data_IF_448370772342
#
_entry.id   IF_448370772342
#
_cell.length_a   1.000
_cell.length_b   1.000
_cell.length_c   1.000
_cell.angle_alpha   90.00
_cell.angle_beta   90.00
_cell.angle_gamma   90.00
#
_symmetry.space_group_name_H-M   'P 1'
#
loop_
_entity.id
_entity.type
_entity.pdbx_description
1 polymer ?
#
# COMPACT_ATOMS: atom_id res chain seq x y z
N UNK A 1 23.11 0.19 -1.07
CA UNK A 1 21.87 -0.43 -0.81
C UNK A 1 21.36 -0.80 -1.88
N UNK A 2 21.95 -1.99 -2.34
CA UNK A 2 21.36 -2.81 -3.66
C UNK A 2 19.58 -3.17 -3.45
N UNK A 3 18.81 -2.59 -3.16
CA UNK A 3 17.25 -2.78 -2.65
C UNK A 3 16.36 -2.87 -4.20
N UNK A 4 16.04 -3.47 -4.71
CA UNK A 4 14.41 -3.83 -5.49
C UNK A 4 13.63 -3.63 -5.06
N UNK A 5 12.93 -2.60 -6.04
CA UNK A 5 11.16 -2.10 -5.42
C UNK A 5 10.23 -2.91 -6.41
N UNK A 6 8.81 -3.49 -6.39
CA UNK A 6 8.40 -4.06 -6.69
C UNK A 6 6.76 -3.31 -6.71
N UNK A 7 6.77 -2.26 -7.97
CA UNK A 7 5.73 -1.15 -7.66
C UNK A 7 4.45 -1.33 -8.87
N UNK A 8 3.81 -1.38 -8.28
CA UNK A 8 1.99 -2.32 -8.53
C UNK A 8 1.31 -0.90 -8.93
N UNK A 9 0.64 -0.91 -10.11
CA UNK A 9 -0.72 -0.27 -10.43
C UNK A 9 -1.30 -1.27 -11.58
N UNK A 10 -2.76 -0.13 -11.29
CA UNK A 10 -3.69 -1.04 -12.06
C UNK A 10 -3.92 0.08 -14.14
N UNK A 11 -3.33 1.31 -13.74
CA UNK A 11 -3.47 1.96 -14.65
C UNK A 11 -1.91 2.25 -15.26
N UNK A 12 -2.34 1.83 -16.67
CA UNK A 12 -1.26 2.21 -17.68
C UNK A 12 -0.30 3.60 -17.40
N UNK A 13 -1.30 4.32 -17.55
CA UNK A 13 -1.02 5.93 -17.33
C UNK A 13 -0.29 6.11 -16.26
N UNK A 14 -0.34 5.75 -14.85
CA UNK A 14 0.10 5.80 -13.96
C UNK A 14 1.57 5.48 -13.71
N UNK A 15 1.52 4.36 -14.24
CA UNK A 15 3.07 3.52 -14.79
C UNK A 15 4.07 4.59 -15.39
N UNK A 16 3.45 4.89 -16.94
CA UNK A 16 3.91 5.53 -17.53
C UNK A 16 4.48 6.62 -17.22
N UNK A 17 4.13 7.55 -16.11
CA UNK A 17 4.24 8.92 -15.52
C UNK A 17 5.51 8.10 -14.49
N UNK A 18 5.45 6.94 -13.67
CA UNK A 18 6.63 6.76 -13.13
C UNK A 18 7.45 6.35 -13.76
N UNK A 19 7.69 5.43 -14.61
CA UNK A 19 8.66 5.08 -15.59
C UNK A 19 9.36 6.43 -16.05
N UNK A 20 8.77 7.20 -16.24
CA UNK A 20 9.48 8.40 -16.78
C UNK A 20 9.91 9.64 -15.59
N UNK A 21 9.45 9.43 -14.88
CA UNK A 21 9.93 9.95 -13.38
C UNK A 21 11.53 9.32 -12.94
N UNK A 22 10.89 7.82 -13.04
CA UNK A 22 12.33 7.02 -12.70
C UNK A 22 13.61 7.01 -13.81
N UNK A 23 13.61 7.84 -14.90
CA UNK A 23 14.34 7.81 -16.14
C UNK A 23 15.04 9.17 -15.88
N UNK A 24 14.52 10.01 -15.52
CA UNK A 24 14.85 11.38 -14.96
C UNK A 24 15.74 11.39 -13.97
N UNK A 25 15.89 10.52 -12.84
CA UNK A 25 16.47 10.23 -11.68
C UNK A 25 17.20 9.46 -11.63
N UNK A 26 17.05 8.88 -13.13
CA UNK A 26 18.23 7.52 -12.76
C UNK A 26 18.36 6.26 -11.69
N UNK A 27 17.33 6.02 -11.35
CA UNK A 27 16.91 4.65 -10.78
C UNK A 27 16.29 3.55 -11.52
N UNK A 28 16.89 2.63 -11.66
CA UNK A 28 17.04 1.10 -12.44
C UNK A 28 16.55 -0.52 -11.33
N UNK A 29 16.46 0.43 -10.16
CA UNK A 29 15.94 -0.87 -9.08
C UNK A 29 14.88 -1.04 -9.03
N UNK A 30 13.84 -0.43 -9.97
CA UNK A 30 12.59 -0.40 -9.72
C UNK A 30 11.95 -1.07 -11.14
N UNK A 31 10.58 -2.54 -10.43
CA UNK A 31 10.33 -3.26 -11.74
C UNK A 31 9.12 -2.86 -11.11
N UNK A 32 8.42 -2.06 -12.91
CA UNK A 32 6.91 -1.54 -12.94
C UNK A 32 5.88 -2.61 -13.54
N UNK A 33 4.88 -3.05 -12.46
CA UNK A 33 4.00 -4.14 -12.61
C UNK A 33 2.07 -3.35 -12.46
N UNK A 34 1.92 -3.78 -14.44
CA UNK A 34 0.92 -3.62 -14.65
C UNK A 34 -0.34 -4.63 -13.91
N UNK A 35 -0.31 -4.57 -12.26
CA UNK A 35 -1.25 -5.60 -12.04
C UNK A 35 -1.27 -4.80 -10.75
N UNK A 36 -3.38 -5.66 -10.17
CA UNK A 36 -3.49 -5.57 -9.18
C UNK A 36 -2.59 -5.98 -8.09
N UNK A 37 -2.53 -4.91 -6.68
CA UNK A 37 -1.61 -5.11 -5.66
C UNK A 37 -2.24 -6.53 -5.19
N UNK A 38 -3.21 -6.90 -4.96
CA UNK A 38 -3.79 -8.40 -4.31
C UNK A 38 -3.45 -9.55 -5.14
N UNK A 39 -2.42 -9.22 -6.27
CA UNK A 39 -1.54 -10.02 -7.11
C UNK A 39 -0.17 -10.49 -6.61
N UNK A 40 -0.01 -9.09 -5.16
CA UNK A 40 1.65 -8.94 -4.95
C UNK A 40 2.07 -10.49 -4.84
N UNK A 41 1.56 -11.51 -3.99
CA UNK A 41 2.23 -12.59 -3.72
C UNK A 41 3.00 -13.71 -5.06
N UNK A 42 1.85 -13.43 -5.94
CA UNK A 42 2.62 -13.73 -7.50
C UNK A 42 3.56 -13.35 -8.09
N UNK A 43 3.63 -12.18 -8.16
CA UNK A 43 4.45 -10.95 -8.55
C UNK A 43 5.80 -11.15 -8.09
N UNK A 44 5.60 -10.81 -6.84
CA UNK A 44 6.93 -10.64 -6.50
C UNK A 44 7.81 -12.04 -5.95
N UNK A 45 9.03 -11.92 -6.35
CA UNK A 45 9.67 -13.49 -6.28
C UNK A 45 9.73 -13.97 -5.32
N UNK A 46 9.71 -15.65 -5.46
CA UNK A 46 9.41 -16.15 -3.53
C UNK A 46 10.50 -16.07 -2.82
N UNK A 47 11.76 -15.84 -3.41
CA UNK A 47 13.44 -15.58 -2.85
C UNK A 47 12.82 -14.57 -1.89
N UNK A 48 12.26 -13.34 -2.26
CA UNK A 48 11.66 -12.36 -1.54
C UNK A 48 10.57 -12.36 -0.19
N UNK A 49 10.33 -13.84 -0.29
CA UNK A 49 9.23 -13.75 0.61
C UNK A 49 9.32 -13.76 1.90
N UNK A 50 8.92 -13.02 3.14
CA UNK A 50 9.42 -13.12 4.53
C UNK A 50 11.01 -11.87 4.41
N UNK A 51 11.30 -11.35 3.49
CA UNK A 51 12.46 -10.89 3.08
C UNK A 51 12.58 -9.00 2.83
N UNK A 52 11.21 -8.75 2.84
CA UNK A 52 10.69 -7.40 1.93
C UNK A 52 10.43 -6.61 3.34
N UNK A 53 11.60 -5.67 3.55
CA UNK A 53 11.99 -4.72 4.25
C UNK A 53 10.57 -3.70 4.50
N UNK A 54 9.84 -3.11 3.49
CA UNK A 54 8.82 -2.47 3.71
C UNK A 54 7.54 -2.10 2.55
N UNK A 55 6.30 -2.19 2.98
CA UNK A 55 5.20 -2.39 1.37
C UNK A 55 4.36 -1.08 1.90
N UNK A 56 4.33 -0.10 1.23
CA UNK A 56 3.59 1.31 0.99
C UNK A 56 2.07 1.02 0.09
N UNK A 57 1.27 0.98 1.01
CA UNK A 57 -0.29 1.25 -0.18
C UNK A 57 -0.80 2.78 -0.06
N UNK A 58 -1.31 3.37 -1.09
CA UNK A 58 -1.64 4.18 -1.32
C UNK A 58 -2.94 4.34 -1.77
N UNK A 59 -3.79 4.08 -0.91
CA UNK A 59 -5.08 4.00 -1.63
C UNK A 59 -5.98 4.55 -2.17
N UNK A 60 -7.44 4.77 -2.78
CA UNK A 60 -8.02 5.89 -3.41
C UNK A 60 -8.02 6.05 -4.95
N UNK A 61 -8.04 6.97 -5.62
CA UNK A 61 -7.96 7.31 -7.19
C UNK A 61 -6.61 8.09 -7.34
N UNK A 62 -6.50 7.95 -8.49
CA UNK A 62 -5.12 8.43 -9.05
C UNK A 62 -5.62 10.04 -9.23
N UNK A 63 -5.00 11.05 -8.38
CA UNK A 63 -5.11 12.43 -8.77
C UNK A 63 -5.18 13.04 -10.28
N UNK A 64 -6.49 13.57 -10.33
CA UNK A 64 -6.47 14.13 -12.08
C UNK A 64 -6.89 13.02 -13.05
N UNK A 65 -7.25 11.67 -12.62
CA UNK A 65 -7.74 10.65 -13.30
C UNK A 65 -9.48 10.64 -12.89
N UNK A 66 -9.42 9.40 -13.91
CA UNK A 66 -11.48 9.10 -13.67
C UNK A 66 -11.67 8.40 -11.79
N UNK A 67 -12.31 8.90 -11.21
CA UNK A 67 -12.73 8.75 -10.13
C UNK A 67 -13.16 7.54 -9.88
N UNK A 68 -13.88 7.33 -10.77
CA UNK A 68 -14.75 5.97 -11.16
C UNK A 68 -13.96 4.61 -10.49
N UNK A 69 -12.32 4.38 -11.14
CA UNK A 69 -11.30 3.80 -10.88
C UNK A 69 -10.62 4.24 -9.55
N UNK A 70 -10.98 3.67 -9.07
CA UNK A 70 -10.70 3.41 -6.83
C UNK A 70 -10.38 2.20 -6.35
N UNK A 71 -9.49 2.10 -5.71
CA UNK A 71 -9.51 0.68 -4.85
C UNK A 71 -10.50 0.09 -4.48
N UNK A 72 -10.30 -0.96 -4.30
CA UNK A 72 -11.77 -1.84 -3.85
C UNK A 72 -11.74 -2.26 -2.13
N UNK A 73 -12.56 -2.19 -1.65
CA UNK A 73 -12.21 -3.16 -0.17
C UNK A 73 -11.48 -4.31 0.54
N UNK A 74 -12.13 -5.09 -0.36
CA UNK A 74 -12.01 -6.30 -0.34
C UNK A 74 -10.72 -6.57 -0.80
N UNK A 75 -10.44 -6.03 -1.89
CA UNK A 75 -8.68 -5.74 -2.88
C UNK A 75 -7.62 -5.73 -2.12
N UNK A 76 -7.99 -4.51 -1.18
CA UNK A 76 -7.28 -3.89 -0.45
C UNK A 76 -6.62 -4.50 0.77
N UNK A 77 -7.93 -5.17 1.37
CA UNK A 77 -7.54 -5.79 2.86
C UNK A 77 -7.32 -7.30 2.52
N UNK A 78 -6.92 -7.89 1.32
CA UNK A 78 -6.31 -8.76 0.68
C UNK A 78 -4.81 -8.93 0.71
N UNK A 79 -4.69 -7.57 -0.13
CA UNK A 79 -3.59 -7.32 -0.40
C UNK A 79 -2.00 -6.74 0.92
N UNK A 80 -3.53 -6.12 2.02
CA UNK A 80 -2.34 -5.95 2.93
C UNK A 80 -2.35 -7.05 3.74
N UNK A 81 -3.08 -8.36 4.09
CA UNK A 81 -2.57 -8.97 4.20
C UNK A 81 -1.93 -9.92 3.80
N UNK A 82 -1.50 -10.05 2.53
CA UNK A 82 0.03 -10.73 1.75
C UNK A 82 1.11 -10.20 2.12
N UNK A 83 0.53 -8.44 2.30
CA UNK A 83 1.83 -7.54 2.40
C UNK A 83 2.44 -8.71 3.91
N UNK A 84 1.90 -8.23 4.67
CA UNK A 84 1.86 -8.79 6.35
C UNK A 84 2.67 -9.82 6.21
N UNK A 85 2.60 -10.72 5.22
CA UNK A 85 3.57 -12.41 5.25
C UNK A 85 5.21 -12.60 4.17
N UNK A 86 4.70 -11.22 3.60
CA UNK A 86 5.79 -11.00 3.02
C UNK A 86 6.85 -10.14 3.41
N UNK A 87 6.57 -9.33 4.31
CA UNK A 87 7.41 -8.43 5.50
C UNK A 87 8.15 -9.15 6.04
N UNK A 88 9.88 -8.89 6.13
CA UNK A 88 10.46 -9.39 7.73
C UNK A 88 10.36 -9.20 8.66
N UNK A 89 11.27 -9.64 10.25
CA UNK A 89 10.50 -9.19 11.49
C UNK A 89 11.34 -7.62 11.19
N UNK A 90 10.36 -6.26 12.00
CA UNK A 90 11.18 -5.54 11.86
C UNK A 90 10.70 -4.76 10.76
N UNK A 91 10.11 -5.19 9.87
CA UNK A 91 9.88 -5.17 8.55
C UNK A 91 8.06 -3.68 9.16
N UNK A 92 7.74 -3.08 7.79
CA UNK A 92 6.74 -2.94 8.10
C UNK A 92 5.72 -2.20 7.09
N UNK A 93 4.80 -2.44 7.02
CA UNK A 93 2.99 -2.35 5.92
C UNK A 93 2.75 -0.43 6.44
N UNK A 94 2.58 0.21 5.43
CA UNK A 94 1.79 1.65 5.66
C UNK A 94 0.82 1.60 4.87
N UNK A 95 -0.48 1.90 4.67
CA UNK A 95 -1.88 2.49 4.03
C UNK A 95 -2.03 3.46 4.25
N UNK A 96 -1.59 4.63 3.40
CA UNK A 96 -2.31 5.76 3.12
C UNK A 96 -3.59 5.42 2.95
N UNK A 97 -4.93 5.69 3.49
CA UNK A 97 -6.47 6.16 3.09
C UNK A 97 -6.85 7.74 2.91
N UNK A 98 -7.87 7.90 1.94
CA UNK A 98 -8.59 9.18 2.29
C UNK A 98 -9.74 8.82 2.50
N UNK A 99 -10.23 9.15 4.04
CA UNK A 99 -11.45 9.35 4.03
C UNK A 99 -12.47 10.11 3.12
N UNK A 100 -13.61 10.66 2.90
CA UNK A 100 -14.05 12.03 2.39
C UNK A 100 -14.37 11.72 1.37
N UNK A 101 -14.87 10.77 0.29
CA UNK A 101 -14.64 10.54 -1.15
C UNK A 101 -16.12 9.07 -1.10
N UNK A 102 -16.73 8.56 -1.81
CA UNK A 102 -17.33 7.80 -2.10
C UNK A 102 -16.59 6.55 -1.41
N UNK A 103 -16.79 5.77 -1.15
CA UNK A 103 -15.61 4.18 -0.69
C UNK A 103 -15.10 4.85 0.82
N UNK A 104 -14.78 5.99 0.45
CA UNK A 104 -13.58 6.15 1.30
C UNK A 104 -13.29 5.88 3.19
N UNK A 105 -14.34 6.51 3.10
CA UNK A 105 -14.73 5.97 4.84
C UNK A 105 -14.96 4.60 5.14
N UNK A 106 -15.38 3.73 4.29
CA UNK A 106 -15.64 2.12 4.49
C UNK A 106 -14.68 1.67 4.77
N UNK A 107 -13.65 1.89 3.36
CA UNK A 107 -12.41 1.11 3.25
C UNK A 107 -11.26 1.78 4.14
N UNK A 108 -11.31 2.97 4.88
CA UNK A 108 -10.50 3.21 5.95
C UNK A 108 -11.25 2.68 7.29
N UNK A 109 -12.43 2.46 7.65
CA UNK A 109 -13.26 1.42 8.73
C UNK A 109 -12.48 0.39 8.64
N UNK A 110 -12.60 -0.37 7.50
CA UNK A 110 -12.29 -2.06 7.47
C UNK A 110 -10.57 -1.77 7.50
N UNK A 111 -9.66 -0.95 7.19
CA UNK A 111 -8.33 -1.01 7.37
C UNK A 111 -8.72 -0.89 9.15
N UNK A 112 -8.58 -0.26 9.53
CA UNK A 112 -9.08 0.03 10.99
C UNK A 112 -9.35 -1.52 11.59
N UNK A 113 -9.92 -1.95 11.03
CA UNK A 113 -10.88 -3.18 11.90
C UNK A 113 -9.99 -4.52 11.73
N UNK A 114 -9.21 -4.23 10.69
CA UNK A 114 -7.89 -5.65 10.63
C UNK A 114 -6.87 -5.19 11.27
N UNK A 115 -6.48 -3.60 11.76
CA UNK A 115 -5.36 -3.64 13.06
C UNK A 115 -5.96 -4.16 14.16
N UNK A 116 -7.21 -3.45 14.21
CA UNK A 116 -7.71 -4.43 15.79
C UNK A 116 -7.79 -5.75 15.93
N UNK A 117 -7.89 -6.87 15.10
CA UNK A 117 -7.89 -7.91 14.65
C UNK A 117 -6.16 -9.02 14.64
N UNK A 118 -5.54 -7.87 14.67
CA UNK A 118 -4.13 -8.50 13.95
C UNK A 118 -3.52 -8.76 15.72
N UNK A 119 -2.89 -9.88 15.40
CA UNK A 119 -2.28 -10.34 16.78
C UNK A 119 -1.06 -9.78 17.48
N UNK A 120 -1.58 -8.93 18.34
CA UNK A 120 -0.09 -8.13 19.19
C UNK A 120 0.93 -9.13 19.35
N UNK A 121 0.72 -10.10 19.14
CA UNK A 121 2.58 -10.61 19.67
C UNK A 121 3.10 -10.72 18.44
N UNK A 122 2.62 -10.89 17.47
CA UNK A 122 3.38 -10.57 15.90
C UNK A 122 3.57 -9.32 15.33
N UNK A 123 2.37 -8.23 15.67
CA UNK A 123 2.02 -6.93 14.96
C UNK A 123 2.37 -5.97 16.01
N UNK A 124 2.91 -4.83 16.06
CA UNK A 124 2.18 -3.42 16.28
C UNK A 124 1.68 -2.45 15.24
N UNK A 125 1.01 -2.33 15.72
CA UNK A 125 -0.06 -1.19 15.43
C UNK A 125 -0.34 0.27 16.01
N UNK A 126 -0.58 1.42 14.80
CA UNK A 126 -0.53 2.57 15.02
C UNK A 126 -1.47 3.32 14.18
N UNK A 127 -2.04 4.03 14.34
CA UNK A 127 -3.24 5.52 13.54
C UNK A 127 -2.52 6.65 13.88
N UNK A 128 -1.96 7.51 12.35
CA UNK A 128 -1.46 8.33 12.32
C UNK A 128 -2.57 9.42 11.46
N UNK A 129 -2.48 10.35 12.28
CA UNK A 129 -3.89 11.65 11.38
C UNK A 129 -2.74 12.98 10.52
N UNK A 130 -3.04 13.52 10.12
CA UNK A 130 -2.60 15.15 9.56
C UNK A 130 -2.67 15.71 10.70
N UNK A 131 -1.94 16.93 10.77
CA UNK A 131 -2.22 17.94 12.16
C UNK A 131 -3.46 18.55 11.85
N UNK A 132 -4.04 18.76 10.58
CA UNK A 132 -5.16 19.36 10.48
C UNK A 132 -6.48 18.52 11.16
N UNK A 133 -7.21 19.43 11.42
CA UNK A 133 -8.80 19.32 11.69
C UNK A 133 -9.87 18.67 10.88
N UNK A 134 -9.42 18.65 9.58
CA UNK A 134 -10.37 18.23 9.17
C UNK A 134 -10.71 16.76 9.47
N UNK A 135 -11.73 15.94 9.44
CA UNK A 135 -12.64 15.07 9.17
C UNK A 135 -11.99 14.12 8.44
N UNK A 136 -11.95 14.86 6.85
CA UNK A 136 -11.45 13.84 5.80
C UNK A 136 -10.23 13.86 5.41
N UNK A 137 -9.38 14.27 6.43
CA UNK A 137 -7.92 14.26 6.24
C UNK A 137 -7.45 12.85 6.05
N UNK A 138 -6.54 13.02 5.20
CA UNK A 138 -5.60 11.09 5.40
C UNK A 138 -5.48 10.66 6.58
N UNK A 139 -5.56 9.24 6.22
CA UNK A 139 -5.57 8.26 7.79
C UNK A 139 -4.08 7.61 6.99
N UNK A 140 -3.08 7.70 8.12
CA UNK A 140 -1.78 6.89 8.16
C UNK A 140 -1.93 5.83 8.46
N UNK A 141 -1.94 4.50 8.45
CA UNK A 141 -2.29 3.12 9.34
C UNK A 141 -0.80 2.64 9.24
N UNK A 142 -0.01 2.15 10.17
CA UNK A 142 1.56 1.44 10.40
C UNK A 142 1.04 0.22 11.07
N UNK A 143 1.79 -0.63 10.32
CA UNK A 143 2.28 -2.17 10.74
C UNK A 143 3.50 -2.56 10.87
N UNK A 144 3.98 -2.83 12.29
CA UNK A 144 5.25 -3.32 12.01
C UNK A 144 5.13 -4.78 12.55
N UNK A 145 6.19 -5.58 11.48
CA UNK A 145 6.13 -6.92 12.21
C UNK A 145 7.14 -6.82 13.08
N UNK A 146 6.64 -7.71 14.60
CA UNK A 146 8.02 -8.34 15.79
C UNK A 146 8.38 -9.15 14.94
#
# INVERSE_FOLDING_TARGET
HEGGVFAFDVLSDALERTSARLADIGYTNVTLLHRSHQEMKDAVPEACHGSVGAVMFNLGYLPGGDHAVTTETETSLAAIITALSLVRSGGIVTVLAYPGHAGGDDEAGSVRQLLEELPAAEFETSIRRSATTSETAPLLFVIVRR
#
